data_IF_690361993081
#
_entry.id   IF_690361993081
#
_cell.length_a   1.000
_cell.length_b   1.000
_cell.length_c   1.000
_cell.angle_alpha   90.00
_cell.angle_beta   90.00
_cell.angle_gamma   90.00
#
_symmetry.space_group_name_H-M   'P 1'
#
loop_
_entity.id
_entity.type
_entity.pdbx_description
1 polymer ?
#
# COMPACT_ATOMS: atom_id res chain seq x y z
N UNK A 1 -49.07 -10.94 54.24
CA UNK A 1 -47.99 -10.17 53.37
C UNK A 1 -47.18 -10.18 54.16
N UNK A 2 -45.50 -10.02 53.72
CA UNK A 2 -44.60 -9.45 54.47
C UNK A 2 -43.46 -10.03 53.69
N UNK A 3 -42.75 -9.51 52.37
CA UNK A 3 -41.50 -10.16 51.94
C UNK A 3 -40.51 -8.27 52.02
N UNK A 4 -39.38 -8.67 53.41
CA UNK A 4 -37.92 -7.60 52.90
C UNK A 4 -37.32 -8.18 52.10
N UNK A 5 -36.85 -7.03 51.43
CA UNK A 5 -35.55 -7.07 50.54
C UNK A 5 -34.63 -7.51 51.01
N UNK A 6 -34.01 -8.10 50.47
CA UNK A 6 -32.32 -8.31 50.79
C UNK A 6 -31.31 -8.85 49.64
N UNK A 7 -30.82 -7.83 49.05
CA UNK A 7 -29.24 -8.13 48.63
C UNK A 7 -28.95 -9.75 47.68
N UNK A 8 -28.33 -9.67 47.08
CA UNK A 8 -27.31 -10.79 46.48
C UNK A 8 -26.80 -9.86 45.47
N UNK A 9 -25.65 -9.19 45.67
CA UNK A 9 -24.66 -8.94 44.92
C UNK A 9 -24.32 -9.68 44.08
N UNK A 10 -24.82 -9.33 42.65
CA UNK A 10 -23.39 -10.59 40.97
C UNK A 10 -22.87 -9.28 41.26
N UNK A 11 -21.46 -9.89 41.43
CA UNK A 11 -19.99 -9.13 40.97
C UNK A 11 -20.18 -9.33 39.51
N UNK A 12 -20.56 -8.67 38.30
CA UNK A 12 -20.38 -8.62 37.16
C UNK A 12 -19.04 -8.03 36.59
N UNK A 13 -18.17 -9.14 35.77
CA UNK A 13 -17.04 -8.62 35.78
C UNK A 13 -16.90 -8.01 34.25
N UNK A 14 -16.77 -7.00 34.24
CA UNK A 14 -17.07 -5.73 33.42
C UNK A 14 -15.87 -6.07 32.33
N UNK A 15 -16.06 -6.87 31.50
CA UNK A 15 -15.59 -6.69 29.94
C UNK A 15 -15.33 -6.04 28.69
N UNK A 16 -15.10 -4.87 29.52
CA UNK A 16 -15.31 -3.61 28.46
C UNK A 16 -14.62 -2.54 27.86
N UNK A 17 -13.80 -1.90 28.51
CA UNK A 17 -12.01 -1.63 28.75
C UNK A 17 -11.04 -1.95 27.91
N UNK A 18 -10.79 -3.40 28.13
CA UNK A 18 -9.54 -3.71 26.83
C UNK A 18 -9.56 -4.05 25.61
N UNK A 19 -11.40 -4.45 25.42
CA UNK A 19 -11.90 -4.65 23.63
C UNK A 19 -11.77 -3.58 22.89
N UNK A 20 -12.40 -1.97 23.71
CA UNK A 20 -12.29 -0.94 22.99
C UNK A 20 -10.80 -0.54 22.68
N UNK A 21 -10.16 -0.57 23.42
CA UNK A 21 -8.48 0.01 23.15
C UNK A 21 -7.88 -0.79 22.34
N UNK A 22 -8.11 -2.37 22.18
CA UNK A 22 -7.69 -3.13 20.98
C UNK A 22 -8.09 -2.81 19.61
N UNK A 23 -9.42 -2.29 19.68
CA UNK A 23 -10.11 -1.78 18.24
C UNK A 23 -10.05 -0.46 18.21
N UNK A 24 -9.43 0.42 18.94
CA UNK A 24 -8.78 1.54 18.14
C UNK A 24 -7.08 1.26 17.87
N UNK A 25 -6.58 0.82 18.53
CA UNK A 25 -5.20 -0.07 18.18
C UNK A 25 -5.34 -0.65 17.09
N UNK A 26 -5.56 -1.36 16.50
CA UNK A 26 -6.32 -2.22 15.37
C UNK A 26 -6.81 -1.57 14.24
N UNK A 27 -7.68 -0.31 14.79
CA UNK A 27 -7.93 0.30 13.32
C UNK A 27 -6.75 1.76 12.84
N UNK A 28 -6.04 1.88 14.09
CA UNK A 28 -4.99 2.69 13.79
C UNK A 28 -3.97 1.80 12.85
N UNK A 29 -3.73 0.48 13.05
CA UNK A 29 -2.61 -0.55 12.45
C UNK A 29 -3.36 -1.38 11.04
N UNK A 30 -4.41 -0.64 11.00
CA UNK A 30 -5.02 -1.49 9.71
C UNK A 30 -5.72 -0.39 9.17
N UNK A 31 -5.36 1.08 8.78
CA UNK A 31 -6.01 1.59 7.68
C UNK A 31 -4.53 2.20 6.94
N UNK A 32 -4.35 2.57 5.72
CA UNK A 32 -3.32 3.15 5.05
C UNK A 32 -1.74 2.31 4.88
N UNK A 33 -1.62 1.70 4.05
CA UNK A 33 -0.72 1.71 3.16
C UNK A 33 -0.99 3.17 2.45
N UNK A 34 0.35 3.91 3.24
CA UNK A 34 0.38 5.22 2.10
C UNK A 34 -0.22 5.25 0.69
N UNK A 35 -1.33 5.93 0.43
CA UNK A 35 -1.78 5.87 -1.35
C UNK A 35 -0.17 6.24 -2.04
N UNK A 36 0.70 7.20 -1.69
CA UNK A 36 1.83 7.04 -2.25
C UNK A 36 2.17 5.42 -2.75
N UNK A 37 2.56 4.32 -1.20
CA UNK A 37 3.14 3.54 -1.44
C UNK A 37 2.08 2.21 -2.35
N UNK A 38 1.32 2.50 -2.28
CA UNK A 38 0.21 1.63 -3.49
C UNK A 38 0.70 2.28 -4.68
N UNK A 39 0.80 3.61 -5.12
CA UNK A 39 0.86 3.67 -6.33
C UNK A 39 1.97 3.28 -6.64
N UNK A 40 3.21 3.55 -6.23
CA UNK A 40 4.80 2.99 -6.26
C UNK A 40 4.66 1.54 -6.63
N UNK A 41 3.38 0.58 -5.56
CA UNK A 41 3.75 -0.82 -5.95
C UNK A 41 3.05 -1.51 -7.33
N UNK A 42 2.20 -0.65 -7.65
CA UNK A 42 1.41 -1.36 -8.85
C UNK A 42 1.88 -0.17 -10.52
N UNK A 43 2.66 1.00 -10.02
CA UNK A 43 3.91 1.15 -10.91
C UNK A 43 4.87 0.05 -11.10
N UNK A 44 5.30 -0.12 -9.61
CA UNK A 44 6.27 -1.15 -10.33
C UNK A 44 5.93 -2.67 -10.59
N UNK A 45 4.28 -2.98 -10.23
CA UNK A 45 3.82 -4.38 -10.85
C UNK A 45 4.06 -4.28 -12.91
N UNK A 46 3.39 -3.10 -12.89
CA UNK A 46 3.27 -2.76 -14.15
C UNK A 46 4.62 -2.95 -15.25
N UNK A 47 5.87 -2.06 -14.62
CA UNK A 47 6.92 -2.25 -15.34
C UNK A 47 7.59 -3.33 -15.47
N UNK A 48 7.15 -4.68 -14.17
CA UNK A 48 7.40 -5.81 -14.96
C UNK A 48 6.73 -6.70 -15.73
N UNK A 49 5.57 -6.05 -15.53
CA UNK A 49 4.91 -6.57 -16.95
C UNK A 49 5.27 -6.07 -18.53
N UNK A 50 5.66 -4.68 -18.54
CA UNK A 50 6.29 -4.61 -19.25
C UNK A 50 7.78 -5.46 -19.75
N UNK A 51 8.28 -5.70 -18.75
CA UNK A 51 9.98 -5.82 -18.89
C UNK A 51 9.35 -7.85 -19.76
N UNK A 52 8.80 -8.28 -18.69
CA UNK A 52 8.24 -9.64 -19.36
C UNK A 52 7.88 -9.51 -20.79
N UNK A 53 6.72 -8.32 -21.07
CA UNK A 53 6.84 -8.80 -22.70
C UNK A 53 7.80 -8.47 -23.90
N UNK A 54 8.86 -7.30 -23.17
CA UNK A 54 10.07 -7.51 -23.98
C UNK A 54 10.82 -8.50 -24.51
N UNK A 55 11.11 -9.27 -22.71
CA UNK A 55 11.69 -11.00 -23.17
C UNK A 55 10.65 -11.60 -24.09
N UNK A 56 9.69 -11.57 -24.35
CA UNK A 56 8.92 -12.33 -25.04
C UNK A 56 8.64 -12.06 -26.38
N UNK A 57 8.74 -10.50 -26.87
CA UNK A 57 9.49 -9.75 -27.90
C UNK A 57 10.74 -10.12 -28.30
N UNK A 58 11.47 -10.52 -27.65
CA UNK A 58 12.70 -10.83 -27.94
C UNK A 58 12.78 -12.23 -28.33
N UNK A 59 12.44 -13.03 -27.87
CA UNK A 59 12.14 -14.40 -27.96
C UNK A 59 11.16 -15.30 -28.81
N UNK A 60 9.97 -13.97 -29.60
CA UNK A 60 8.96 -14.35 -30.87
C UNK A 60 10.23 -14.54 -31.86
N UNK A 61 9.29 -15.15 -32.90
CA UNK A 61 9.50 -15.67 -34.26
C UNK A 61 9.50 -14.11 -34.84
N UNK A 62 9.03 -13.13 -34.64
CA UNK A 62 9.18 -12.02 -35.63
C UNK A 62 10.48 -11.20 -36.21
N UNK A 63 10.49 -10.80 -37.05
CA UNK A 63 11.17 -10.01 -38.09
C UNK A 63 12.38 -9.19 -36.86
N UNK A 64 14.03 -8.80 -37.03
CA UNK A 64 14.92 -8.14 -36.53
C UNK A 64 14.01 -6.74 -36.47
N UNK A 65 13.67 -6.38 -37.64
CA UNK A 65 12.86 -5.14 -37.62
C UNK A 65 12.21 -4.39 -36.86
N UNK A 66 10.54 -5.80 -36.70
CA UNK A 66 9.19 -6.02 -36.34
C UNK A 66 9.90 -5.78 -34.66
N UNK A 67 10.74 -6.68 -33.94
CA UNK A 67 11.19 -6.67 -32.49
C UNK A 67 11.81 -5.35 -32.26
N UNK A 68 12.51 -4.52 -33.26
CA UNK A 68 13.22 -3.43 -32.88
C UNK A 68 11.92 -2.38 -32.47
N UNK A 69 11.08 -2.33 -33.68
CA UNK A 69 9.87 -1.38 -33.62
C UNK A 69 9.50 -1.91 -32.28
N UNK A 70 9.07 -2.73 -31.80
CA UNK A 70 8.23 -3.21 -30.50
C UNK A 70 8.66 -2.96 -29.52
N UNK A 71 10.06 -3.18 -28.97
CA UNK A 71 10.82 -3.27 -28.24
C UNK A 71 11.44 -1.56 -28.09
N UNK A 72 11.28 -0.88 -29.22
CA UNK A 72 11.28 0.69 -28.90
C UNK A 72 10.15 1.27 -27.96
N UNK A 73 8.87 0.66 -28.44
CA UNK A 73 7.85 1.18 -28.03
C UNK A 73 7.75 0.42 -26.74
N UNK A 74 8.08 -0.66 -26.51
CA UNK A 74 8.02 -1.14 -24.95
C UNK A 74 9.23 -0.49 -23.75
N UNK A 75 10.22 0.42 -24.27
CA UNK A 75 11.27 0.72 -23.63
C UNK A 75 10.73 2.20 -23.41
N UNK A 76 10.09 2.80 -24.18
CA UNK A 76 9.18 3.77 -23.84
C UNK A 76 8.40 4.05 -23.17
N UNK A 77 7.50 2.80 -23.17
CA UNK A 77 6.80 2.59 -22.11
C UNK A 77 7.20 2.67 -20.29
N UNK A 78 8.23 1.75 -20.37
CA UNK A 78 9.05 1.00 -18.92
C UNK A 78 10.08 2.41 -18.75
N UNK A 79 10.67 3.71 -19.62
CA UNK A 79 11.00 5.17 -18.86
C UNK A 79 9.62 5.63 -18.53
N UNK A 80 8.85 5.70 -19.11
CA UNK A 80 7.62 6.96 -18.39
C UNK A 80 7.26 6.14 -16.88
N UNK A 81 7.03 4.69 -16.92
CA UNK A 81 6.44 4.77 -16.05
C UNK A 81 7.60 4.30 -14.91
N UNK A 82 9.40 4.32 -14.48
CA UNK A 82 10.67 4.64 -14.08
C UNK A 82 10.22 6.24 -13.70
N UNK A 83 10.22 7.24 -14.63
CA UNK A 83 9.78 8.85 -14.18
C UNK A 83 8.89 9.05 -13.30
N UNK A 84 7.88 7.99 -13.59
CA UNK A 84 6.52 8.03 -12.62
C UNK A 84 7.19 7.73 -11.08
N UNK A 85 7.26 6.53 -11.33
CA UNK A 85 7.77 5.89 -9.67
C UNK A 85 9.12 6.89 -9.04
N UNK A 86 9.70 7.70 -9.63
CA UNK A 86 11.01 8.44 -9.04
C UNK A 86 10.57 9.51 -8.45
N UNK A 87 9.18 10.06 -9.43
CA UNK A 87 8.65 11.00 -8.80
C UNK A 87 7.73 10.60 -7.99
N UNK A 88 6.73 10.20 -7.46
CA UNK A 88 6.47 9.53 -6.22
C UNK A 88 7.47 9.16 -5.00
N UNK A 89 8.64 8.48 -5.33
CA UNK A 89 9.65 8.29 -4.45
C UNK A 89 10.38 9.96 -3.84
N UNK A 90 10.19 10.80 -4.59
CA UNK A 90 10.68 11.88 -4.70
C UNK A 90 9.49 12.68 -3.48
N UNK A 91 8.40 12.85 -3.64
CA UNK A 91 7.38 13.37 -2.74
C UNK A 91 7.15 12.67 -1.68
N UNK A 92 7.51 11.28 -1.46
CA UNK A 92 7.50 10.31 -0.06
C UNK A 92 8.37 10.59 0.78
N UNK A 93 10.20 10.80 0.12
CA UNK A 93 10.74 11.37 0.95
C UNK A 93 10.49 13.11 1.28
N UNK A 94 10.71 14.02 0.84
CA UNK A 94 9.90 15.15 0.98
C UNK A 94 8.63 15.05 2.12
N UNK A 95 7.99 14.30 1.59
CA UNK A 95 6.88 14.41 2.75
C UNK A 95 7.59 13.81 4.30
N UNK A 96 8.17 13.08 4.35
CA UNK A 96 9.16 12.59 5.35
C UNK A 96 9.65 13.09 6.10
N UNK A 97 10.56 13.92 5.60
CA UNK A 97 11.25 15.01 5.89
C UNK A 97 10.33 16.14 6.52
N UNK A 98 9.35 16.60 6.02
CA UNK A 98 8.76 18.01 6.26
C UNK A 98 8.07 17.71 7.46
N UNK A 99 7.55 16.61 7.64
CA UNK A 99 7.27 15.43 9.13
C UNK A 99 7.73 15.53 9.95
N UNK A 100 9.23 15.13 9.44
CA UNK A 100 10.19 15.05 10.63
C UNK A 100 10.61 16.71 11.65
N UNK A 101 11.01 17.58 10.43
CA UNK A 101 10.84 18.50 10.46
C UNK A 101 10.02 19.77 11.26
N UNK A 102 8.71 19.37 11.22
CA UNK A 102 7.58 20.12 11.98
C UNK A 102 7.57 19.51 13.42
N UNK A 103 8.01 18.04 13.51
CA UNK A 103 8.31 17.48 15.14
C UNK A 103 9.63 17.90 16.04
N UNK A 104 10.47 18.67 15.53
CA UNK A 104 11.70 19.09 16.46
C UNK A 104 11.81 20.75 16.36
#
# INVERSE_FOLDING_TARGET
MAISPLSRLLDVPTPGLFAAARKEAASRASQNEDPTDKAIKELQRQLRLVQRQMERVRNSGATPEQKASQLQALNAQAATIQGSIQKLMGEKLAALAASAAARG
#
